data_IF_656520340283
#
_entry.id   IF_656520340283
#
_cell.length_a   1.000
_cell.length_b   1.000
_cell.length_c   1.000
_cell.angle_alpha   90.00
_cell.angle_beta   90.00
_cell.angle_gamma   90.00
#
_symmetry.space_group_name_H-M   'P 1'
#
loop_
_entity.id
_entity.type
_entity.pdbx_description
1 polymer ?
#
# COMPACT_ATOMS: atom_id res chain seq x y z
N UNK A 1 -8.92 12.84 -12.02
CA UNK A 1 -8.30 11.63 -12.42
C UNK A 1 -9.13 10.53 -11.80
N UNK A 2 -9.46 9.69 -12.25
CA UNK A 2 -11.09 8.71 -11.54
C UNK A 2 -10.05 7.43 -11.29
N UNK A 3 -9.86 7.39 -9.58
CA UNK A 3 -8.90 6.90 -9.05
C UNK A 3 -9.20 4.94 -9.76
N UNK A 4 -9.26 4.91 -10.92
CA UNK A 4 -9.87 3.25 -11.54
C UNK A 4 -8.42 2.72 -11.47
N UNK A 5 -8.24 1.67 -10.52
CA UNK A 5 -6.61 1.10 -10.69
C UNK A 5 -7.15 -0.05 -11.66
N UNK A 6 -6.99 -0.08 -12.94
CA UNK A 6 -7.36 -1.13 -13.56
C UNK A 6 -6.58 -2.80 -13.89
N UNK A 7 -5.70 -3.04 -12.70
CA UNK A 7 -4.97 -3.89 -12.43
C UNK A 7 -5.51 -4.74 -11.76
N UNK A 8 -6.48 -3.80 -10.51
CA UNK A 8 -6.83 -4.94 -9.45
C UNK A 8 -8.75 -4.57 -9.20
N UNK A 9 -8.84 -6.13 -9.54
CA UNK A 9 -10.83 -6.35 -9.97
C UNK A 9 -11.78 -5.90 -8.78
N UNK A 10 -12.80 -5.41 -8.85
CA UNK A 10 -13.38 -4.73 -7.85
C UNK A 10 -13.74 -5.92 -6.28
N UNK A 11 -13.64 -7.26 -7.04
CA UNK A 11 -13.73 -8.17 -5.39
C UNK A 11 -12.38 -8.27 -5.21
N UNK A 12 -11.67 -7.81 -5.20
CA UNK A 12 -10.18 -8.13 -4.83
C UNK A 12 -9.91 -6.97 -3.75
N UNK A 13 -10.29 -5.39 -4.27
CA UNK A 13 -10.59 -4.58 -3.77
C UNK A 13 -11.63 -4.11 -2.68
N UNK A 14 -12.67 -5.03 -2.55
CA UNK A 14 -13.65 -5.25 -1.83
C UNK A 14 -12.69 -6.34 -0.67
N UNK A 15 -12.54 -7.27 -1.02
CA UNK A 15 -11.35 -8.28 -0.56
C UNK A 15 -10.71 -7.53 0.45
N UNK A 16 -9.36 -6.67 -0.20
CA UNK A 16 -8.65 -6.00 0.93
C UNK A 16 -9.42 -4.57 1.45
N UNK A 17 -10.50 -4.03 1.20
CA UNK A 17 -11.44 -3.23 1.82
C UNK A 17 -11.49 -4.07 3.20
N UNK A 18 -12.43 -5.61 3.03
CA UNK A 18 -12.63 -6.30 4.10
C UNK A 18 -11.55 -6.36 5.18
N UNK A 19 -10.55 -6.75 4.72
CA UNK A 19 -9.45 -7.26 5.60
C UNK A 19 -8.53 -6.24 6.62
N UNK A 20 -8.65 -4.98 5.55
CA UNK A 20 -8.21 -3.54 6.52
C UNK A 20 -9.13 -2.50 7.56
N UNK A 21 -10.47 -3.22 7.63
CA UNK A 21 -11.50 -2.19 7.55
C UNK A 21 -11.81 -1.30 7.31
N UNK A 22 -11.14 -0.81 6.03
CA UNK A 22 -11.08 0.43 5.63
C UNK A 22 -11.14 0.34 4.20
N UNK A 23 -11.80 1.38 3.57
CA UNK A 23 -11.23 1.07 1.87
C UNK A 23 -9.77 1.80 1.80
N UNK A 24 -8.96 0.24 0.57
CA UNK A 24 -7.66 1.19 0.18
C UNK A 24 -7.21 2.34 0.06
N UNK A 25 -6.37 3.32 0.54
CA UNK A 25 -5.46 4.17 -0.44
C UNK A 25 -4.65 3.58 -1.23
N UNK A 26 -3.89 4.68 -2.21
CA UNK A 26 -2.95 4.43 -3.26
C UNK A 26 -2.56 2.78 -3.49
N UNK A 27 -3.63 2.01 -3.62
CA UNK A 27 -3.17 0.68 -3.92
C UNK A 27 -3.04 0.53 -5.50
N UNK A 28 -2.04 0.11 -5.78
CA UNK A 28 -1.38 -0.54 -7.49
C UNK A 28 -1.33 -1.33 -7.95
N UNK A 29 -1.12 -2.52 -7.14
CA UNK A 29 -1.48 -3.81 -7.61
C UNK A 29 -1.81 -5.04 -6.58
N UNK A 30 -2.05 -6.08 -6.96
CA UNK A 30 -1.99 -7.63 -5.67
C UNK A 30 -0.54 -7.93 -5.85
N UNK A 31 0.09 -7.98 -4.95
CA UNK A 31 1.72 -7.84 -5.02
C UNK A 31 1.53 -9.78 -4.60
N UNK A 32 0.74 -10.59 -3.97
CA UNK A 32 0.72 -11.61 -3.52
C UNK A 32 -0.85 -12.08 -3.14
N UNK A 33 -0.79 -13.34 -2.73
CA UNK A 33 -1.80 -13.97 -3.65
C UNK A 33 -1.74 -14.96 -2.19
N UNK A 34 -2.49 -15.45 -1.18
CA UNK A 34 -2.86 -16.18 -0.28
C UNK A 34 -3.49 -17.54 -0.39
N UNK A 35 -3.34 -18.53 -0.23
CA UNK A 35 -4.24 -19.74 -0.62
C UNK A 35 -5.50 -19.71 -0.32
N UNK A 36 -5.36 -19.34 0.34
CA UNK A 36 -6.82 -19.26 0.76
C UNK A 36 -8.20 -18.21 0.28
N UNK A 37 -7.03 -17.83 -1.14
CA UNK A 37 -7.98 -17.22 -2.32
C UNK A 37 -8.19 -15.63 -2.79
N UNK A 38 -7.63 -15.22 -1.39
CA UNK A 38 -7.82 -13.36 -0.98
C UNK A 38 -6.21 -13.02 -1.25
N UNK A 39 -6.17 -11.85 -1.71
CA UNK A 39 -5.08 -10.77 -1.12
C UNK A 39 -4.65 -10.95 -0.35
N UNK A 40 -2.67 -11.13 0.13
CA UNK A 40 -2.66 -10.37 1.33
C UNK A 40 -1.91 -9.75 1.32
N UNK A 41 -0.71 -9.53 -0.10
CA UNK A 41 0.41 -8.64 0.13
C UNK A 41 -0.55 -7.74 -0.90
N UNK A 42 -0.73 -6.39 -0.98
CA UNK A 42 -0.65 -5.21 -1.83
C UNK A 42 0.42 -4.45 -2.38
N UNK A 43 0.62 -4.20 -3.33
CA UNK A 43 1.63 -3.20 -3.73
C UNK A 43 0.89 -1.44 -3.71
N UNK A 44 1.54 -0.43 -3.29
CA UNK A 44 1.01 0.72 -2.35
C UNK A 44 1.94 1.86 -3.45
N UNK A 45 1.35 3.00 -3.88
CA UNK A 45 1.82 3.91 -4.31
C UNK A 45 2.71 4.75 -3.68
N UNK A 46 4.10 5.25 -3.64
CA UNK A 46 4.86 5.92 -3.07
C UNK A 46 4.00 6.99 -2.24
N UNK A 47 3.48 7.82 -2.67
CA UNK A 47 2.60 8.63 -2.00
C UNK A 47 1.00 8.46 -2.32
N UNK A 48 -0.09 8.42 -0.92
CA UNK A 48 -1.29 8.72 -1.35
C UNK A 48 -2.10 9.60 -2.05
N UNK A 49 -3.01 9.41 -2.41
CA UNK A 49 -4.44 10.45 -3.33
C UNK A 49 -3.80 12.28 -2.71
N UNK A 50 -3.63 12.42 -1.66
CA UNK A 50 -3.33 13.76 -1.30
C UNK A 50 -1.79 14.20 -1.38
N UNK A 51 -1.26 13.10 -1.75
CA UNK A 51 0.36 13.43 -1.55
C UNK A 51 1.33 13.29 -0.66
N UNK A 52 0.29 12.41 0.84
CA UNK A 52 1.37 12.42 1.71
C UNK A 52 2.47 11.30 1.39
N UNK A 53 3.38 11.34 1.43
CA UNK A 53 4.25 10.15 1.59
C UNK A 53 3.99 9.12 1.95
N UNK A 54 4.22 7.81 1.47
CA UNK A 54 3.65 6.11 2.01
C UNK A 54 5.30 5.59 1.47
N UNK A 55 5.62 5.33 2.51
CA UNK A 55 7.49 4.63 2.01
C UNK A 55 6.78 3.18 2.07
N UNK A 56 5.77 2.70 2.40
CA UNK A 56 5.71 1.12 2.18
C UNK A 56 5.22 1.05 0.56
N UNK A 57 6.12 0.15 0.16
CA UNK A 57 5.48 -0.45 -1.26
C UNK A 57 4.83 -1.90 -1.29
N UNK A 58 5.04 -2.97 -0.02
CA UNK A 58 4.71 -4.00 0.32
C UNK A 58 3.87 -3.86 0.90
N UNK A 59 2.35 -3.88 1.30
CA UNK A 59 1.51 -3.72 2.41
C UNK A 59 0.99 -4.76 2.46
N UNK A 60 0.97 -5.66 4.10
CA UNK A 60 0.06 -6.94 4.18
C UNK A 60 -1.11 -6.46 4.72
N UNK A 61 -2.29 -6.87 4.18
CA UNK A 61 -3.62 -6.65 4.44
C UNK A 61 -4.23 -7.79 4.97
N UNK A 62 -3.87 -9.21 5.00
CA UNK A 62 -4.19 -10.19 5.62
C UNK A 62 -4.99 -10.51 6.80
N UNK A 63 -5.38 -10.20 7.51
CA UNK A 63 -5.79 -10.29 8.91
C UNK A 63 -5.09 -11.26 9.85
N UNK A 64 -4.95 -12.46 9.61
CA UNK A 64 -4.70 -13.72 9.94
C UNK A 64 -2.89 -13.56 10.02
N UNK A 65 -2.35 -13.17 8.61
CA UNK A 65 -1.20 -13.24 8.84
C UNK A 65 -0.85 -12.16 9.74
N UNK A 66 -1.49 -11.08 9.52
CA UNK A 66 -0.99 -9.71 11.18
C UNK A 66 -0.92 -10.19 11.81
N UNK A 67 -2.17 -11.02 12.35
CA UNK A 67 -1.76 -11.47 13.86
C UNK A 67 -0.93 -12.85 14.35
N UNK A 68 -0.72 -13.34 13.28
CA UNK A 68 0.49 -13.67 13.59
C UNK A 68 2.05 -13.39 13.79
N UNK A 69 2.06 -12.59 12.82
CA UNK A 69 3.36 -11.65 12.54
C UNK A 69 3.24 -10.68 14.09
N UNK A 70 2.38 -10.15 14.63
CA UNK A 70 1.88 -9.09 15.25
C UNK A 70 2.52 -10.30 16.96
N UNK A 71 2.12 -11.84 17.01
CA UNK A 71 2.45 -12.43 17.51
C UNK A 71 4.29 -12.92 17.53
N UNK A 72 5.17 -13.08 16.68
CA UNK A 72 6.56 -12.96 17.01
C UNK A 72 6.88 -11.91 16.77
N UNK A 73 6.93 -10.48 16.79
CA UNK A 73 7.07 -9.14 16.63
C UNK A 73 6.85 -8.87 18.57
N UNK A 74 6.13 -9.51 19.34
CA UNK A 74 5.90 -9.22 20.68
C UNK A 74 6.71 -10.63 21.16
N UNK A 75 7.48 -11.21 20.48
CA UNK A 75 7.88 -12.37 21.14
C UNK A 75 9.35 -12.27 21.13
N UNK A 76 9.88 -10.70 20.62
CA UNK A 76 11.30 -10.31 20.46
C UNK A 76 11.76 -10.90 18.90
N UNK A 77 11.22 -11.49 17.84
CA UNK A 77 11.88 -11.84 17.08
C UNK A 77 12.75 -10.41 16.34
N UNK A 78 12.15 -9.68 16.54
CA UNK A 78 12.78 -8.15 15.26
C UNK A 78 13.87 -8.06 16.60
N UNK A 79 13.91 -7.66 17.57
CA UNK A 79 15.24 -7.89 18.42
C UNK A 79 16.66 -8.87 18.11
N UNK A 80 16.36 -10.05 17.60
CA UNK A 80 16.95 -10.99 17.71
C UNK A 80 17.72 -11.24 16.36
N UNK A 81 16.63 -10.71 15.67
CA UNK A 81 17.52 -10.61 14.10
C UNK A 81 18.44 -9.27 13.59
N UNK A 82 17.70 -8.63 14.47
CA UNK A 82 18.68 -6.92 14.56
C UNK A 82 19.54 -7.27 14.93
N UNK A 83 20.23 -8.06 16.04
CA UNK A 83 21.04 -8.52 16.76
C UNK A 83 22.25 -9.55 16.02
N UNK A 84 21.70 -10.19 15.28
CA UNK A 84 22.29 -11.19 14.30
C UNK A 84 23.01 -10.72 13.26
N UNK A 85 22.33 -9.13 12.52
CA UNK A 85 23.14 -8.50 11.70
C UNK A 85 24.31 -8.00 11.97
N UNK A 86 24.95 -7.60 13.38
CA UNK A 86 26.59 -7.18 13.84
C UNK A 86 26.71 -8.66 14.04
N UNK A 87 26.71 -9.89 14.22
CA UNK A 87 27.58 -10.92 14.22
C UNK A 87 27.31 -11.86 12.80
N UNK A 88 26.90 -11.47 11.75
CA UNK A 88 26.92 -12.44 10.70
C UNK A 88 26.73 -11.36 9.31
N UNK A 89 27.87 -10.79 8.79
CA UNK A 89 28.22 -10.19 7.70
C UNK A 89 27.69 -10.64 6.65
N UNK A 90 27.42 -12.46 5.87
CA UNK A 90 26.89 -12.59 5.35
C UNK A 90 24.96 -12.12 5.18
N UNK A 91 24.54 -12.31 6.48
CA UNK A 91 23.31 -12.04 6.65
C UNK A 91 23.08 -10.48 6.18
N UNK A 92 24.14 -9.71 7.16
CA UNK A 92 24.07 -8.19 6.98
C UNK A 92 24.04 -7.31 5.47
N UNK A 93 24.84 -8.44 4.86
CA UNK A 93 24.98 -8.48 3.34
C UNK A 93 23.96 -8.49 2.08
N UNK A 94 23.12 -9.67 2.41
CA UNK A 94 21.66 -10.67 1.89
C UNK A 94 20.51 -9.81 2.03
N UNK A 95 20.70 -9.03 4.00
CA UNK A 95 19.69 -8.34 4.21
C UNK A 95 19.59 -6.37 3.24
N UNK A 96 20.84 -6.23 3.26
CA UNK A 96 21.06 -5.18 2.48
C UNK A 96 21.30 -5.20 1.12
N UNK A 97 21.04 -6.24 0.34
CA UNK A 97 20.83 -6.42 -1.31
C UNK A 97 19.09 -6.73 -1.45
N UNK A 98 18.08 -6.80 0.02
CA UNK A 98 17.21 -7.08 0.09
C UNK A 98 16.70 -5.27 0.23
N UNK A 99 17.13 -4.51 1.07
CA UNK A 99 16.80 -3.44 1.36
C UNK A 99 17.05 -2.77 -0.09
N UNK A 100 18.19 -3.10 -0.89
CA UNK A 100 18.54 -2.10 -2.70
C UNK A 100 17.02 -2.86 -3.53
N UNK A 101 17.35 -3.93 -3.41
CA UNK A 101 15.97 -4.33 -4.50
C UNK A 101 14.56 -3.62 -3.95
N UNK A 102 14.03 -4.16 -2.60
CA UNK A 102 13.04 -2.74 -2.21
C UNK A 102 13.15 -1.27 -3.00
N UNK A 103 13.94 -0.52 -2.59
CA UNK A 103 14.04 0.73 -3.12
C UNK A 103 14.07 0.80 -4.43
N UNK A 104 15.36 0.02 -5.30
CA UNK A 104 14.80 -0.45 -6.78
C UNK A 104 13.15 -0.07 -6.78
N UNK A 105 12.48 -1.09 -6.42
CA UNK A 105 11.06 -1.83 -6.60
C UNK A 105 9.81 -0.18 -6.77
N UNK A 106 10.05 0.68 -5.56
CA UNK A 106 9.65 1.32 -4.83
C UNK A 106 9.76 2.77 -5.58
N UNK A 107 10.89 2.95 -6.44
CA UNK A 107 11.48 3.99 -6.97
C UNK A 107 11.52 3.86 -8.11
N UNK A 108 11.73 2.82 -9.15
CA UNK A 108 10.88 2.53 -10.19
C UNK A 108 9.44 3.08 -10.62
N UNK A 109 8.49 3.40 -9.57
CA UNK A 109 7.37 3.95 -9.37
C UNK A 109 7.40 5.10 -9.37
N UNK A 110 7.74 5.85 -8.45
CA UNK A 110 8.18 6.77 -7.88
C UNK A 110 9.02 7.23 -7.21
N UNK A 111 10.34 8.15 -6.84
CA UNK A 111 11.48 8.41 -5.94
C UNK A 111 10.94 9.20 -4.96
N UNK A 112 11.16 8.61 -4.27
CA UNK A 112 10.67 8.97 -2.84
C UNK A 112 11.54 9.89 -1.81
N UNK A 113 12.40 11.54 -2.35
CA UNK A 113 13.14 11.87 -1.54
C UNK A 113 13.53 11.95 -0.09
N UNK A 114 14.40 11.50 0.68
CA UNK A 114 14.40 12.14 1.80
C UNK A 114 13.72 10.63 2.77
N UNK A 115 12.94 9.75 2.32
CA UNK A 115 12.38 8.54 2.83
C UNK A 115 13.40 7.61 2.72
N UNK A 116 13.71 6.78 4.12
CA UNK A 116 14.47 4.93 4.06
C UNK A 116 13.74 4.47 3.30
N UNK A 117 13.55 3.12 3.39
CA UNK A 117 13.04 1.86 3.31
C UNK A 117 12.13 1.76 4.11
N UNK A 118 11.24 0.73 4.19
CA UNK A 118 10.23 0.24 5.21
C UNK A 118 10.83 -0.80 5.91
N UNK A 119 10.63 -1.25 6.96
CA UNK A 119 10.99 -2.66 8.06
C UNK A 119 11.76 -2.12 8.43
N UNK A 120 12.74 -0.69 8.42
CA UNK A 120 14.42 -0.35 9.08
C UNK A 120 15.12 -1.08 8.93
N UNK A 121 14.81 -1.65 7.18
CA UNK A 121 16.17 -1.87 6.29
C UNK A 121 17.07 -1.09 6.31
N UNK A 122 18.86 -0.73 6.10
CA UNK A 122 19.05 -2.44 5.84
C UNK A 122 19.55 -2.56 7.48
N UNK A 123 19.90 -2.03 8.31
CA UNK A 123 20.74 -2.19 9.63
C UNK A 123 19.96 -2.14 10.78
N UNK A 124 18.12 -2.45 10.75
CA UNK A 124 17.74 -3.15 11.65
C UNK A 124 16.20 -3.88 11.34
N UNK A 125 15.81 -4.47 12.14
CA UNK A 125 13.73 -4.97 11.65
C UNK A 125 12.94 -3.89 12.46
N UNK A 126 12.43 -3.33 12.45
CA UNK A 126 11.91 -2.66 12.85
C UNK A 126 9.98 -2.93 13.08
N UNK A 127 9.85 -3.94 11.94
CA UNK A 127 8.15 -4.74 11.73
C UNK A 127 8.84 -5.36 10.65
N UNK A 128 8.01 -6.54 11.09
CA UNK A 128 8.25 -7.79 10.80
C UNK A 128 7.08 -8.11 9.16
N UNK A 129 6.03 -7.07 9.47
CA UNK A 129 4.95 -7.20 8.44
C UNK A 129 5.74 -6.83 6.52
N UNK A 130 6.60 -5.61 6.96
CA UNK A 130 6.91 -4.90 5.50
C UNK A 130 7.95 -6.14 5.37
N UNK A 131 9.01 -6.81 6.11
CA UNK A 131 9.85 -7.79 5.74
C UNK A 131 8.82 -9.25 4.82
N UNK A 132 8.16 -9.64 5.29
CA UNK A 132 7.03 -10.92 5.31
C UNK A 132 6.44 -10.15 4.33
N UNK A 133 5.80 -9.13 3.68
CA UNK A 133 4.98 -8.41 2.39
C UNK A 133 6.21 -8.18 1.34
N UNK A 134 7.20 -7.83 1.57
CA UNK A 134 8.25 -8.22 0.30
C UNK A 134 8.70 -9.21 0.27
N UNK A 135 9.30 -10.45 0.77
CA UNK A 135 9.45 -11.32 0.71
C UNK A 135 8.17 -12.61 -0.29
N UNK A 136 7.10 -12.14 0.29
CA UNK A 136 5.81 -13.15 -0.62
C UNK A 136 5.70 -12.43 -1.93
N UNK A 137 6.10 -10.94 -1.78
CA UNK A 137 5.97 -10.46 -3.52
C UNK A 137 7.21 -10.46 -4.41
N UNK A 138 8.01 -10.26 -3.69
CA UNK A 138 9.43 -10.41 -4.35
C UNK A 138 9.89 -12.18 -5.06
N UNK A 139 9.84 -12.91 -3.95
CA UNK A 139 10.24 -13.88 -3.89
C UNK A 139 10.92 -14.51 -2.98
N UNK A 140 10.91 -16.01 -2.27
CA UNK A 140 12.11 -16.70 -1.70
C UNK A 140 13.48 -16.43 -2.02
N UNK A 141 13.94 -15.88 -1.09
CA UNK A 141 15.61 -15.65 -1.25
C UNK A 141 16.05 -13.96 -1.36
N UNK A 142 14.72 -13.23 -1.83
CA UNK A 142 14.99 -11.59 -1.62
C UNK A 142 15.51 -11.48 -0.39
N UNK A 143 14.72 -11.41 0.26
CA UNK A 143 14.48 -10.93 1.78
C UNK A 143 14.69 -12.03 3.10
N UNK A 144 16.00 -12.49 3.53
CA UNK A 144 16.87 -13.92 4.33
C UNK A 144 15.19 -13.52 5.46
N UNK A 145 15.18 -12.22 6.34
CA UNK A 145 14.88 -12.37 7.50
C UNK A 145 12.95 -12.34 7.06
N UNK A 146 12.53 -12.00 6.28
CA UNK A 146 11.34 -12.23 5.41
C UNK A 146 10.86 -13.34 5.71
N UNK A 147 12.15 -13.95 5.10
CA UNK A 147 11.49 -15.71 4.48
C UNK A 147 11.60 -16.47 5.89
N UNK A 148 12.66 -16.16 6.84
CA UNK A 148 13.21 -17.04 8.30
C UNK A 148 11.74 -16.42 9.05
N UNK A 149 10.61 -15.15 9.02
CA UNK A 149 9.50 -15.10 10.01
C UNK A 149 8.52 -15.77 8.76
N UNK A 150 8.16 -15.67 7.37
CA UNK A 150 7.36 -16.85 6.88
C UNK A 150 7.48 -18.23 7.56
N UNK A 151 8.74 -18.70 7.64
CA UNK A 151 8.92 -20.15 7.98
C UNK A 151 8.72 -20.20 9.56
N UNK A 152 8.73 -19.21 10.02
CA UNK A 152 8.30 -19.46 11.90
C UNK A 152 6.48 -19.14 12.09
N UNK A 153 5.94 -18.58 11.06
CA UNK A 153 4.24 -18.79 11.17
C UNK A 153 3.47 -19.75 10.89
N UNK A 154 2.26 -20.40 11.22
CA UNK A 154 1.78 -21.36 10.85
C UNK A 154 0.95 -21.46 9.47
N UNK A 155 0.35 -21.75 8.92
CA UNK A 155 -0.13 -22.06 7.43
C UNK A 155 -1.43 -20.92 7.74
N UNK A 156 -1.60 -19.66 7.80
CA UNK A 156 -2.49 -19.18 8.12
C UNK A 156 -3.74 -18.94 7.26
N UNK A 157 -3.78 -19.69 6.48
CA UNK A 157 -4.99 -20.12 5.49
C UNK A 157 -5.58 -21.36 6.12
N UNK A 158 -4.66 -22.58 6.28
CA UNK A 158 -5.37 -23.87 7.07
C UNK A 158 -6.84 -23.62 7.75
N UNK A 159 -7.10 -22.50 7.90
CA UNK A 159 -8.27 -22.33 8.80
C UNK A 159 -9.91 -22.02 8.21
N UNK A 160 -9.77 -21.73 6.63
CA UNK A 160 -10.52 -21.09 5.82
C UNK A 160 -9.77 -19.94 5.16
N UNK A 161 -10.96 -19.09 4.15
CA UNK A 161 -10.52 -17.70 4.16
C UNK A 161 -10.23 -16.47 5.67
N UNK A 162 -9.56 -15.65 5.34
CA UNK A 162 -8.82 -14.42 6.02
C UNK A 162 -10.36 -13.16 6.46
N UNK A 163 -11.37 -13.64 5.11
CA UNK A 163 -12.43 -12.88 5.12
C UNK A 163 -13.65 -13.55 4.82
N UNK A 164 -15.00 -13.46 5.43
CA UNK A 164 -15.64 -14.30 5.17
C UNK A 164 -16.16 -13.59 3.83
N UNK A 165 -16.99 -14.51 2.76
CA UNK A 165 -17.94 -13.39 1.75
C UNK A 165 -18.62 -12.36 1.63
N UNK A 166 -19.44 -12.44 3.08
CA UNK A 166 -20.53 -11.41 3.73
C UNK A 166 -19.53 -10.20 4.39
N UNK A 167 -18.65 -10.50 4.26
CA UNK A 167 -17.68 -9.12 4.64
C UNK A 167 -16.92 -8.49 3.54
N UNK A 168 -17.04 -9.49 2.41
CA UNK A 168 -16.15 -8.52 1.16
C UNK A 168 -17.56 -8.16 0.55
N UNK A 169 -18.79 -8.52 0.84
CA UNK A 169 -19.94 -8.04 -0.11
C UNK A 169 -20.21 -6.67 0.62
N UNK A 170 -20.04 -6.53 1.69
CA UNK A 170 -20.28 -5.25 2.97
C UNK A 170 -19.49 -4.63 2.32
N UNK A 171 -17.52 -4.49 2.68
CA UNK A 171 -17.06 -3.76 2.07
C UNK A 171 -17.08 -3.40 0.61
N UNK A 172 -17.74 -3.99 -0.51
CA UNK A 172 -17.60 -4.19 -2.25
C UNK A 172 -18.68 -2.50 -2.06
N UNK A 173 -19.89 -2.74 -1.16
CA UNK A 173 -20.64 -1.68 -1.12
C UNK A 173 -20.55 -0.13 -0.32
N UNK A 174 -19.39 -0.90 0.55
CA UNK A 174 -18.78 0.88 0.73
C UNK A 174 -17.70 1.42 -0.07
N UNK A 175 -17.03 0.81 -0.61
CA UNK A 175 -16.50 0.98 -1.51
C UNK A 175 -17.01 1.59 -3.21
N UNK A 176 -18.27 0.95 -3.22
CA UNK A 176 -18.79 2.06 -4.23
C UNK A 176 -19.28 3.15 -3.61
N UNK A 177 -20.27 3.29 -2.78
CA UNK A 177 -20.21 4.33 -1.71
C UNK A 177 -19.40 5.74 -1.96
N UNK A 178 -17.73 4.89 -1.35
CA UNK A 178 -16.77 6.35 -1.90
C UNK A 178 -16.34 6.50 -2.95
N UNK A 179 -16.30 5.59 -3.50
CA UNK A 179 -16.42 6.66 -5.23
C UNK A 179 -17.31 7.49 -6.06
N UNK A 180 -18.50 6.74 -5.45
CA UNK A 180 -19.45 7.87 -5.85
C UNK A 180 -19.46 8.97 -4.85
N UNK A 181 -19.23 9.23 -3.56
CA UNK A 181 -19.01 10.44 -3.34
C UNK A 181 -17.75 11.13 -3.96
N UNK A 182 -16.61 10.68 -4.19
CA UNK A 182 -15.17 11.15 -4.80
C UNK A 182 -15.36 11.65 -6.16
N UNK A 183 -16.76 10.99 -7.13
CA UNK A 183 -16.88 11.76 -8.33
C UNK A 183 -17.63 13.12 -8.04
N UNK A 184 -19.02 12.87 -7.10
CA UNK A 184 -19.64 13.89 -6.86
C UNK A 184 -18.80 15.50 -6.32
N UNK A 185 -17.70 14.83 -5.43
CA UNK A 185 -16.84 16.02 -4.81
C UNK A 185 -16.02 16.48 -6.70
N UNK A 186 -15.58 15.57 -7.25
CA UNK A 186 -14.84 16.34 -8.32
C UNK A 186 -15.58 16.98 -9.24
N UNK A 187 -16.72 16.45 -9.50
CA UNK A 187 -17.76 17.40 -10.44
C UNK A 187 -18.32 18.28 -9.57
N UNK A 188 -18.80 18.66 -8.62
CA UNK A 188 -18.53 20.08 -7.66
C UNK A 188 -16.88 20.40 -7.78
N UNK A 189 -15.96 20.67 -7.99
CA UNK A 189 -14.82 20.93 -7.98
C UNK A 189 -15.23 21.76 -9.35
N UNK A 190 -15.01 20.69 -10.72
CA UNK A 190 -14.84 21.50 -12.01
C UNK A 190 -16.18 22.65 -12.47
N UNK A 191 -17.14 22.06 -11.71
CA UNK A 191 -18.51 23.34 -12.01
C UNK A 191 -17.96 25.04 -10.80
N UNK A 192 -16.94 24.48 -10.19
CA UNK A 192 -16.53 25.92 -9.53
C UNK A 192 -15.60 26.48 -10.08
N UNK A 193 -14.68 25.79 -10.59
CA UNK A 193 -13.65 26.03 -11.85
C UNK A 193 -14.09 26.90 -13.47
N UNK A 194 -15.37 25.92 -13.39
CA UNK A 194 -16.16 26.65 -14.91
C UNK A 194 -16.42 28.22 -14.33
N UNK A 195 -17.24 28.06 -13.49
CA UNK A 195 -18.13 29.29 -12.98
C UNK A 195 -16.63 30.44 -12.80
N UNK A 196 -15.51 30.44 -12.09
CA UNK A 196 -14.81 31.16 -12.02
C UNK A 196 -13.94 31.51 -13.29
N UNK A 197 -13.99 30.25 -14.28
CA UNK A 197 -13.41 30.80 -15.48
C UNK A 197 -14.45 31.60 -16.60
N UNK A 198 -16.13 31.55 -16.16
CA UNK A 198 -16.60 32.47 -17.14
C UNK A 198 -16.38 33.94 -16.33
N UNK A 199 -16.42 34.19 -15.51
CA UNK A 199 -16.63 35.34 -14.44
C UNK A 199 -14.90 35.37 -14.55
N UNK A 200 -13.93 35.62 -15.15
CA UNK A 200 -12.29 36.35 -15.27
C UNK A 200 -12.84 36.09 -17.13
N UNK A 201 -13.59 35.38 -17.88
CA UNK A 201 -13.84 36.25 -19.32
C UNK A 201 -14.41 37.36 -19.34
N UNK A 202 -15.86 37.23 -18.64
CA UNK A 202 -16.75 38.49 -18.52
C UNK A 202 -16.12 39.52 -17.99
N UNK A 203 -15.32 39.61 -17.09
CA UNK A 203 -14.64 40.91 -16.30
C UNK A 203 -13.69 40.88 -17.51
N UNK A 204 -12.99 40.23 -18.57
CA UNK A 204 -12.01 41.15 -19.20
C UNK A 204 -12.46 41.57 -20.13
N UNK A 205 -13.67 40.84 -20.90
CA UNK A 205 -14.69 41.51 -21.79
C UNK A 205 -14.78 43.39 -21.72
N UNK A 206 -15.43 42.91 -20.31
CA UNK A 206 -16.03 44.32 -19.95
C UNK A 206 -14.92 45.11 -19.82
N UNK A 207 -13.58 44.93 -19.54
CA UNK A 207 -12.56 45.78 -19.91
C UNK A 207 -12.02 45.98 -20.75
N UNK A 208 -11.98 45.27 -21.51
CA UNK A 208 -11.82 45.67 -22.96
C UNK A 208 -12.95 46.87 -24.30
N UNK A 209 -13.89 46.68 -23.15
CA UNK A 209 -14.90 47.10 -24.03
C UNK A 209 -15.06 48.54 -23.04
N UNK A 210 -14.20 48.63 -21.55
CA UNK A 210 -14.19 50.44 -21.34
C UNK A 210 -12.93 50.80 -21.80
N UNK A 211 -12.11 50.68 -22.29
CA UNK A 211 -11.18 51.25 -22.82
C UNK A 211 -11.04 51.74 -24.27
N UNK A 212 -12.12 51.38 -24.79
CA UNK A 212 -12.36 52.64 -26.11
C UNK A 212 -13.27 53.09 -25.96
N UNK A 213 -13.56 53.84 -24.72
CA UNK A 213 -14.78 55.33 -24.42
C UNK A 213 -13.44 56.17 -23.97
#
# INVERSE_FOLDING_TARGET
MSNQNPLVSDNDVAAIAAQLGRVPRGLRAVAHRCPCGNPDVVETAPRLPDGTPFPTLYYLTCPKAASLIGTLEAGGVMKEQTARLAEDPELAAAYRAAHEDYIARRDAIEVLEGFPSAGGMPDRVKCLHVLVGHSLAAGEGVNPLGDEAIGMLEDWWAKGPCVSPAEVEAAGARVARNRAKAEDHAATIAAKEALTAERAERAARLAEEGDES
#
